data_IF_121460572338
#
_entry.id   IF_121460572338
#
_cell.length_a   1.000
_cell.length_b   1.000
_cell.length_c   1.000
_cell.angle_alpha   90.00
_cell.angle_beta   90.00
_cell.angle_gamma   90.00
#
_symmetry.space_group_name_H-M   'P 1'
#
loop_
_entity.id
_entity.type
_entity.pdbx_description
1 polymer ?
#
# COMPACT_ATOMS: atom_id res chain seq x y z
N UNK A 1 -8.21 0.42 2.84
CA UNK A 1 -8.18 -1.18 2.98
C UNK A 1 -8.94 -1.39 1.86
N UNK A 2 -10.14 -1.39 1.70
CA UNK A 2 -10.96 -1.93 -0.31
C UNK A 2 -10.31 -2.03 -1.20
N UNK A 3 -9.22 -0.46 -1.32
CA UNK A 3 -8.84 -0.44 -2.23
C UNK A 3 -7.35 -1.32 -2.89
N UNK A 4 -6.80 -1.78 -1.49
CA UNK A 4 -5.19 -2.32 -1.49
C UNK A 4 -6.25 -3.92 -1.83
N UNK A 5 -7.01 -4.26 -1.06
CA UNK A 5 -7.93 -5.55 -1.63
C UNK A 5 -8.06 -6.01 -3.15
N UNK A 6 -8.87 -4.90 -3.52
CA UNK A 6 -8.91 -5.05 -5.02
C UNK A 6 -7.83 -4.72 -5.68
N UNK A 7 -6.89 -3.67 -5.59
CA UNK A 7 -5.77 -3.79 -6.82
C UNK A 7 -4.66 -5.37 -6.68
N UNK A 8 -4.73 -6.05 -5.39
CA UNK A 8 -4.18 -7.48 -5.26
C UNK A 8 -5.01 -8.47 -6.22
N UNK A 9 -6.59 -8.22 -5.99
CA UNK A 9 -7.07 -8.95 -6.30
C UNK A 9 -7.28 -8.93 -8.25
N UNK A 10 -6.74 -7.88 -8.94
CA UNK A 10 -6.84 -7.66 -10.03
C UNK A 10 -5.65 -8.32 -10.58
N UNK A 11 -4.49 -7.99 -9.60
CA UNK A 11 -3.03 -8.56 -10.37
C UNK A 11 -1.99 -8.51 -9.49
N UNK A 12 -2.13 -9.48 -8.53
CA UNK A 12 -1.41 -10.03 -7.70
C UNK A 12 0.18 -9.82 -7.67
N UNK A 13 0.77 -10.01 -8.85
CA UNK A 13 2.41 -10.10 -9.06
C UNK A 13 2.50 -8.70 -9.62
N UNK A 14 1.65 -7.70 -10.07
CA UNK A 14 1.86 -6.47 -10.62
C UNK A 14 1.66 -5.63 -9.22
N UNK A 15 0.77 -6.38 -8.28
CA UNK A 15 0.97 -5.39 -6.97
C UNK A 15 1.96 -5.82 -5.88
N UNK A 16 2.53 -7.12 -6.35
CA UNK A 16 3.84 -7.45 -5.81
C UNK A 16 5.15 -6.83 -5.90
N UNK A 17 5.34 -6.92 -7.36
CA UNK A 17 6.45 -5.70 -7.63
C UNK A 17 6.21 -4.36 -7.28
N UNK A 18 4.88 -3.62 -7.45
CA UNK A 18 4.83 -1.87 -7.11
C UNK A 18 4.65 -2.15 -5.64
N UNK A 19 5.04 -2.99 -4.41
CA UNK A 19 4.90 -2.79 -2.56
C UNK A 19 6.68 -3.12 -3.04
N UNK A 20 6.97 -3.62 -3.59
CA UNK A 20 8.85 -3.66 -3.24
C UNK A 20 9.64 -2.93 -3.17
N UNK A 21 9.04 -1.65 -4.39
CA UNK A 21 9.61 -0.50 -4.67
C UNK A 21 8.57 0.79 -3.58
N UNK A 22 7.97 0.31 -2.92
CA UNK A 22 7.44 1.56 -1.70
C UNK A 22 7.92 0.98 -0.65
N UNK A 23 9.09 2.53 0.02
CA UNK A 23 9.26 2.34 1.13
C UNK A 23 9.49 3.69 1.47
N UNK A 24 9.19 4.04 3.10
CA UNK A 24 9.63 5.55 3.41
C UNK A 24 11.31 5.70 3.10
N UNK A 25 11.78 6.74 4.77
CA UNK A 25 13.14 7.07 4.42
C UNK A 25 13.64 5.20 5.34
N UNK A 26 13.11 5.35 6.10
CA UNK A 26 13.38 4.57 7.39
C UNK A 26 11.96 3.37 7.64
N UNK A 27 11.13 3.62 7.30
CA UNK A 27 9.67 2.50 7.36
C UNK A 27 9.65 2.03 6.37
N UNK A 28 9.43 0.53 6.53
CA UNK A 28 8.82 -0.50 5.51
C UNK A 28 7.28 -0.18 5.67
N UNK A 29 6.81 0.05 4.07
CA UNK A 29 5.37 0.41 4.32
C UNK A 29 4.19 -0.86 4.30
N UNK A 30 4.96 -1.95 3.13
CA UNK A 30 4.22 -3.02 3.02
C UNK A 30 5.03 -4.93 3.35
N UNK A 31 4.40 -5.67 4.15
CA UNK A 31 5.56 -6.73 3.99
C UNK A 31 4.04 -7.91 4.47
N UNK A 32 4.94 -9.07 4.05
CA UNK A 32 3.87 -10.22 4.19
C UNK A 32 3.62 -10.70 5.77
N UNK A 33 4.61 -9.95 6.73
CA UNK A 33 4.19 -10.12 8.12
C UNK A 33 4.41 -9.05 8.49
N UNK A 34 3.81 -8.90 10.00
CA UNK A 34 3.15 -7.51 10.92
C UNK A 34 5.19 -7.44 11.60
N UNK A 35 5.93 -8.11 11.43
CA UNK A 35 7.20 -8.16 12.22
C UNK A 35 8.06 -7.08 11.74
N UNK A 36 8.19 -7.15 10.43
CA UNK A 36 8.66 -6.85 9.80
C UNK A 36 8.37 -5.37 9.31
N UNK A 37 7.19 -4.64 9.55
CA UNK A 37 6.59 -3.71 9.49
C UNK A 37 7.10 -2.73 11.03
N UNK A 38 7.09 -3.39 12.19
CA UNK A 38 7.06 -2.89 13.17
C UNK A 38 8.43 -3.34 13.49
N UNK A 39 9.48 -4.09 13.45
CA UNK A 39 11.13 -3.93 12.83
C UNK A 39 11.58 -2.23 12.29
N UNK A 40 11.09 -2.05 11.19
CA UNK A 40 11.16 -0.61 10.70
C UNK A 40 10.83 0.79 11.19
N UNK A 41 10.05 0.57 12.49
CA UNK A 41 9.75 1.82 13.10
C UNK A 41 8.65 1.66 14.10
N UNK A 42 8.71 2.91 15.11
CA UNK A 42 8.22 2.42 16.30
C UNK A 42 6.84 3.37 15.38
N UNK A 43 5.82 2.63 16.59
CA UNK A 43 4.39 2.92 16.38
C UNK A 43 3.89 3.14 14.59
N UNK A 44 4.25 2.02 14.02
CA UNK A 44 3.72 2.03 12.19
C UNK A 44 2.51 1.43 12.23
N UNK A 45 1.58 0.52 13.68
CA UNK A 45 0.24 0.26 13.78
C UNK A 45 0.14 -0.71 12.26
N UNK A 46 0.24 -1.82 12.34
CA UNK A 46 0.22 -2.79 11.31
C UNK A 46 -0.90 -2.87 10.63
N UNK A 47 -1.48 -3.36 9.89
CA UNK A 47 -3.07 -4.02 10.18
C UNK A 47 -2.41 -4.86 8.52
N UNK A 48 -3.31 -5.92 8.87
CA UNK A 48 -3.59 -7.10 7.04
C UNK A 48 -4.62 -6.51 6.73
N UNK A 49 -3.99 -6.62 5.22
CA UNK A 49 -5.01 -6.51 3.86
C UNK A 49 -6.02 -7.34 4.15
N UNK A 50 -6.92 -7.50 4.24
CA UNK A 50 -8.19 -8.71 3.89
C UNK A 50 -7.68 -9.30 2.48
N UNK A 51 -7.98 -10.86 2.85
CA UNK A 51 -7.83 -11.59 1.38
C UNK A 51 -6.72 -11.66 0.71
N UNK A 52 -5.57 -10.94 1.44
CA UNK A 52 -4.09 -11.03 0.67
C UNK A 52 -3.08 -12.01 1.60
N UNK A 53 -1.85 -11.79 1.44
CA UNK A 53 -0.87 -12.15 2.20
C UNK A 53 0.05 -10.86 2.69
N UNK A 54 -0.65 -9.54 2.52
CA UNK A 54 0.04 -8.19 2.77
C UNK A 54 -0.34 -7.50 4.21
N UNK A 55 0.90 -6.88 4.86
CA UNK A 55 0.37 -6.23 5.75
C UNK A 55 1.05 -4.69 5.39
N UNK A 56 0.15 -3.75 5.97
CA UNK A 56 0.48 -2.40 5.73
C UNK A 56 0.51 -1.39 6.72
N UNK A 57 1.53 -0.51 7.18
CA UNK A 57 1.39 0.26 8.38
C UNK A 57 0.06 1.33 8.17
N UNK A 58 -0.25 1.98 9.33
CA UNK A 58 -1.24 2.46 9.53
C UNK A 58 -1.35 4.01 9.82
N UNK A 59 -0.20 4.02 10.85
CA UNK A 59 0.05 5.34 11.33
C UNK A 59 0.86 5.93 10.46
N UNK A 60 -0.27 6.49 9.42
CA UNK A 60 -0.12 7.37 8.57
C UNK A 60 -1.05 8.63 8.15
N UNK A 61 -0.73 9.95 7.78
CA UNK A 61 -2.15 11.08 7.31
C UNK A 61 -2.79 10.33 6.23
N UNK A 62 -3.56 11.07 5.52
CA UNK A 62 -4.53 10.67 3.98
C UNK A 62 -3.63 11.10 3.11
N UNK A 63 -2.80 12.26 2.66
CA UNK A 63 -1.61 12.37 2.04
C UNK A 63 -0.83 10.89 1.89
N UNK A 64 -0.56 10.86 2.76
CA UNK A 64 0.66 9.26 2.74
C UNK A 64 -0.32 8.49 2.32
N UNK A 65 -1.41 8.27 2.38
CA UNK A 65 -2.33 7.04 1.96
C UNK A 65 -2.99 6.96 0.81
N UNK A 66 -2.94 7.87 0.22
CA UNK A 66 -3.14 8.28 -1.49
C UNK A 66 -1.72 8.39 -2.07
N UNK A 67 -0.41 9.34 -1.91
CA UNK A 67 0.70 8.30 -2.36
C UNK A 67 1.10 6.96 -2.22
N UNK A 68 0.48 6.22 -1.33
CA UNK A 68 0.59 4.97 -1.43
C UNK A 68 0.12 4.20 -2.18
N UNK A 69 -1.53 5.01 -2.62
CA UNK A 69 -2.11 4.16 -3.63
C UNK A 69 -1.88 4.74 -5.18
N UNK A 70 -1.93 6.13 -5.00
CA UNK A 70 -1.10 6.79 -6.07
C UNK A 70 0.01 5.23 -6.61
N UNK A 71 0.91 5.32 -6.07
CA UNK A 71 2.22 4.75 -6.42
C UNK A 71 1.84 3.04 -7.10
N UNK A 72 1.41 2.77 -6.22
CA UNK A 72 0.48 1.14 -6.48
C UNK A 72 0.13 1.09 -7.72
N UNK A 73 -1.19 2.38 -8.10
CA UNK A 73 -2.14 1.89 -9.23
C UNK A 73 -0.96 2.69 -10.65
N UNK A 74 -0.22 3.34 -10.54
CA UNK A 74 0.75 3.85 -11.63
C UNK A 74 1.47 2.97 -11.80
N UNK A 75 2.38 2.01 -11.46
CA UNK A 75 2.91 0.82 -11.04
C UNK A 75 2.29 -0.34 -11.99
N UNK A 76 1.36 -0.11 -11.69
CA UNK A 76 -0.16 -1.52 -12.32
C UNK A 76 -0.43 -0.81 -13.42
N UNK A 77 -0.12 0.73 -13.94
CA UNK A 77 -0.28 1.07 -15.04
C UNK A 77 -1.86 1.61 -15.56
N UNK A 78 -2.40 1.89 -14.08
CA UNK A 78 -3.59 2.55 -13.88
C UNK A 78 -3.66 4.22 -14.87
N UNK A 79 -4.63 4.71 -15.46
CA UNK A 79 -4.50 5.84 -16.51
C UNK A 79 -4.49 7.06 -14.82
N UNK A 80 -3.96 8.14 -14.86
CA UNK A 80 -4.00 8.93 -13.97
C UNK A 80 -4.98 9.90 -13.61
N UNK A 81 -6.07 9.92 -14.27
CA UNK A 81 -7.51 10.40 -14.41
C UNK A 81 -7.99 9.04 -12.99
N UNK A 82 -8.11 8.24 -13.60
CA UNK A 82 -8.45 7.01 -12.73
C UNK A 82 -7.75 7.39 -10.78
N UNK A 83 -6.64 7.61 -10.94
CA UNK A 83 -5.64 7.36 -9.62
C UNK A 83 -5.93 8.78 -8.76
N UNK A 84 -6.34 10.31 -9.75
CA UNK A 84 -6.96 11.27 -9.06
C UNK A 84 -8.05 11.30 -8.28
N UNK A 85 -9.30 10.48 -9.25
CA UNK A 85 -10.10 9.97 -8.84
C UNK A 85 -10.27 8.90 -7.10
N UNK A 86 -9.63 7.98 -7.38
CA UNK A 86 -9.13 7.17 -6.31
C UNK A 86 -9.10 7.63 -5.29
N UNK A 87 -7.89 8.03 -5.57
CA UNK A 87 -7.24 9.20 -4.46
C UNK A 87 -8.32 10.22 -4.11
N UNK A 88 -8.93 10.93 -4.39
CA UNK A 88 -10.32 11.59 -4.06
C UNK A 88 -11.28 10.92 -3.20
N UNK A 89 -11.15 10.27 -2.33
CA UNK A 89 -11.69 9.18 -2.27
C UNK A 89 -11.20 8.67 -0.98
N UNK A 90 -10.37 8.51 -0.18
CA UNK A 90 -9.89 8.18 0.25
C UNK A 90 -9.75 8.60 1.90
#
# INVERSE_FOLDING_TARGET
MLVLTTLYSLDSKAFAEATESLHGRTRVYFAEDARTLLKSGNQTKPKQVPGTPWWVITNTNTGRKCSMIEHIMQSMQFPAELIEKVCGTI
#
